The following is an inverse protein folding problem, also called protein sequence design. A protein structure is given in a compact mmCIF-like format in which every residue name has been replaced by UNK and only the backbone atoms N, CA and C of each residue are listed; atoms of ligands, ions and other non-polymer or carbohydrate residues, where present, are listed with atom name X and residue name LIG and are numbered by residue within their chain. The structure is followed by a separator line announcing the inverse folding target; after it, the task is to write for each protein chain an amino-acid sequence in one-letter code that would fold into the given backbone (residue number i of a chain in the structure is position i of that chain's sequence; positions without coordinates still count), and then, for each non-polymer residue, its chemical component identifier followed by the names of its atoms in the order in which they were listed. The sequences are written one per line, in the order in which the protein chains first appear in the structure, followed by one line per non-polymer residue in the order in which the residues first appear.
data_IF_611387180827
#
_entry.id   IF_611387180827
#
_cell.length_a   1.000
_cell.length_b   1.000
_cell.length_c   1.000
_cell.angle_alpha   90.00
_cell.angle_beta   90.00
_cell.angle_gamma   90.00
#
_symmetry.space_group_name_H-M   'P 1'
#
loop_
_entity.id
_entity.type
_entity.pdbx_description
1 polymer ?
#
# COMPACT_ATOMS: atom_id res chain seq x y z
N UNK A 1 -34.56 -12.68 -9.21
CA UNK A 1 -33.56 -12.99 -8.67
C UNK A 1 -32.21 -11.99 -8.65
N UNK A 2 -33.15 -10.68 -8.78
CA UNK A 2 -32.47 -9.28 -8.36
C UNK A 2 -32.49 -8.86 -7.16
N UNK A 3 -34.07 -9.22 -6.13
CA UNK A 3 -33.98 -8.76 -5.04
C UNK A 3 -33.03 -8.96 -3.56
N UNK A 4 -32.41 -10.43 -3.71
CA UNK A 4 -31.41 -11.07 -3.19
C UNK A 4 -29.89 -10.06 -2.98
N UNK A 5 -29.37 -9.46 -4.39
CA UNK A 5 -28.19 -9.20 -4.31
C UNK A 5 -28.40 -7.91 -4.34
N UNK A 6 -29.39 -6.73 -4.33
CA UNK A 6 -29.66 -5.30 -3.91
C UNK A 6 -29.81 -5.54 -2.35
N UNK A 7 -30.52 -7.10 -1.34
CA UNK A 7 -30.59 -6.91 -0.27
C UNK A 7 -28.91 -7.04 0.17
N UNK A 8 -28.31 -7.91 -0.13
CA UNK A 8 -26.59 -8.22 0.08
C UNK A 8 -25.84 -6.77 -0.06
N UNK A 9 -26.27 -6.01 -1.22
CA UNK A 9 -25.52 -5.35 -1.43
C UNK A 9 -25.60 -3.87 -0.51
N UNK A 10 -26.92 -3.59 -0.10
CA UNK A 10 -28.07 -3.18 0.81
C UNK A 10 -26.89 -3.39 2.56
N UNK A 11 -27.19 -4.23 3.16
CA UNK A 11 -26.32 -5.22 4.22
C UNK A 11 -24.63 -4.57 3.89
N UNK A 12 -24.45 -4.85 3.13
CA UNK A 12 -22.64 -4.96 3.12
C UNK A 12 -22.33 -3.42 2.72
N UNK A 13 -22.87 -2.15 2.18
CA UNK A 13 -22.56 -0.74 2.66
C UNK A 13 -23.11 -0.43 3.80
N UNK A 14 -24.03 -0.98 4.55
CA UNK A 14 -24.30 -0.58 5.84
C UNK A 14 -23.39 -0.85 7.04
N UNK A 15 -22.94 -2.08 6.36
CA UNK A 15 -21.63 -2.43 7.56
C UNK A 15 -20.16 -1.94 7.30
N UNK A 16 -20.18 -1.15 6.00
CA UNK A 16 -18.80 -0.62 5.55
C UNK A 16 -19.28 1.14 5.84
N UNK A 17 -20.04 1.25 6.45
CA UNK A 17 -20.17 3.20 6.86
C UNK A 17 -20.94 3.89 5.59
N UNK A 18 -20.54 4.97 5.76
CA UNK A 18 -20.71 6.28 4.34
C UNK A 18 -19.39 6.62 4.16
N UNK A 19 -18.21 6.04 4.52
CA UNK A 19 -16.88 7.10 4.01
C UNK A 19 -16.59 6.05 2.45
N UNK A 20 -15.78 7.01 2.07
CA UNK A 20 -15.12 6.59 0.57
C UNK A 20 -13.95 5.79 0.94
N UNK A 21 -13.99 4.62 0.30
CA UNK A 21 -13.22 3.13 0.24
C UNK A 21 -12.39 3.16 -0.86
N UNK A 22 -10.82 2.39 -0.66
CA UNK A 22 -10.23 2.26 -1.86
C UNK A 22 -10.67 0.67 -1.44
N UNK A 23 -10.57 -0.01 -3.14
CA UNK A 23 -11.18 -1.79 -2.81
C UNK A 23 -9.80 -2.15 -3.53
N UNK A 24 -9.24 -2.82 -2.13
CA UNK A 24 -8.31 -3.52 -2.06
C UNK A 24 -8.35 -4.95 -2.25
N UNK A 25 -7.62 -5.42 -3.38
CA UNK A 25 -8.15 -7.06 -3.69
C UNK A 25 -7.49 -8.15 -2.90
N UNK A 26 -7.91 -8.68 -2.26
CA UNK A 26 -7.66 -10.01 -1.49
C UNK A 26 -6.49 -10.58 -1.85
N UNK A 27 -6.27 -10.97 -3.28
CA UNK A 27 -4.90 -11.52 -4.08
C UNK A 27 -3.97 -10.84 -4.02
N UNK A 28 -3.74 -9.42 -4.41
CA UNK A 28 -2.84 -8.66 -3.68
C UNK A 28 -2.30 -8.40 -2.71
N UNK A 29 -3.29 -8.71 -1.54
CA UNK A 29 -3.08 -8.41 -0.13
C UNK A 29 -2.35 -9.86 -0.01
N UNK A 30 -3.02 -11.16 -0.37
CA UNK A 30 -1.95 -12.20 0.03
C UNK A 30 -0.29 -12.23 -1.13
N UNK A 31 -0.62 -11.79 -2.01
CA UNK A 31 0.83 -12.08 -2.99
C UNK A 31 1.98 -12.20 -2.49
N UNK A 32 3.08 -12.46 -3.18
CA UNK A 32 4.54 -12.13 -2.44
C UNK A 32 4.91 -10.98 -2.70
N UNK A 33 4.86 -10.54 -4.02
CA UNK A 33 4.97 -9.05 -3.81
C UNK A 33 4.98 -8.04 -2.79
N UNK A 34 3.41 -8.12 -2.17
CA UNK A 34 3.58 -7.55 -0.82
C UNK A 34 4.02 -7.70 0.39
N UNK A 35 4.09 -9.24 0.31
CA UNK A 35 4.76 -9.94 1.29
C UNK A 35 6.46 -9.62 1.83
N UNK A 36 7.23 -9.63 0.50
CA UNK A 36 8.30 -8.99 -0.03
C UNK A 36 8.62 -7.32 0.50
N UNK A 37 7.49 -6.61 0.55
CA UNK A 37 8.17 -5.24 1.16
C UNK A 37 8.52 -4.77 2.22
N UNK A 38 9.77 -3.88 2.37
CA UNK A 38 10.27 -3.15 3.54
C UNK A 38 8.99 -2.55 4.04
N UNK A 39 9.00 -2.26 5.30
CA UNK A 39 8.11 -1.22 6.18
C UNK A 39 7.61 0.07 5.65
N UNK A 40 9.18 0.55 5.15
CA UNK A 40 9.10 1.82 4.43
C UNK A 40 8.08 1.78 3.32
N UNK A 41 8.32 0.90 2.54
CA UNK A 41 7.59 0.76 0.90
C UNK A 41 6.22 0.17 1.13
N UNK A 42 5.96 -0.48 2.07
CA UNK A 42 4.51 -0.88 2.74
C UNK A 42 3.49 0.75 3.22
N UNK A 43 4.59 1.62 3.84
CA UNK A 43 3.78 2.94 4.11
C UNK A 43 3.62 3.61 3.22
N UNK A 44 4.54 3.63 2.14
CA UNK A 44 4.61 4.15 0.66
C UNK A 44 3.55 3.60 0.24
N UNK A 45 3.46 2.59 -0.47
CA UNK A 45 2.18 2.18 -0.64
C UNK A 45 0.89 2.61 -0.53
N UNK A 46 0.47 2.78 1.04
CA UNK A 46 -0.45 3.33 1.82
C UNK A 46 -0.48 4.69 1.46
N UNK A 47 0.33 5.27 1.67
CA UNK A 47 0.75 7.15 1.14
C UNK A 47 -0.10 7.27 -0.49
N UNK A 48 0.47 6.10 -1.23
CA UNK A 48 -0.03 6.30 -2.43
C UNK A 48 -1.68 6.33 -2.77
N UNK A 49 -2.14 4.92 -1.83
CA UNK A 49 -3.36 4.75 -2.07
C UNK A 49 -4.44 5.69 -1.27
N UNK A 50 -3.89 6.27 -0.64
CA UNK A 50 -4.65 7.53 0.06
C UNK A 50 -5.05 8.68 -0.91
N UNK A 51 -4.54 8.50 -1.86
CA UNK A 51 -4.28 9.67 -2.66
C UNK A 51 -5.77 9.51 -3.91
N UNK A 52 -5.70 8.16 -3.62
CA UNK A 52 -6.23 7.22 -5.05
C UNK A 52 -8.35 7.53 -4.84
N UNK A 53 -8.54 8.14 -5.78
CA UNK A 53 -10.22 8.50 -5.65
C UNK A 53 -10.56 7.88 -6.74
N UNK A 54 -12.23 7.69 -7.30
CA UNK A 54 -12.34 7.40 -8.50
C UNK A 54 -12.68 8.15 -9.81
N UNK A 55 -11.77 7.22 -11.29
CA UNK A 55 -11.54 7.77 -11.93
C UNK A 55 -10.31 8.37 -12.24
N UNK A 56 -9.68 8.54 -11.57
CA UNK A 56 -8.28 8.90 -10.91
C UNK A 56 -7.34 8.57 -10.64
N UNK A 57 -7.23 6.76 -10.83
CA UNK A 57 -6.28 5.89 -10.53
C UNK A 57 -4.90 6.31 -12.10
N UNK A 58 -3.58 6.91 -11.30
CA UNK A 58 -3.10 7.29 -12.53
C UNK A 58 -2.16 8.81 -11.83
N UNK A 59 -2.83 9.51 -11.02
CA UNK A 59 -2.57 10.56 -10.78
C UNK A 59 -1.85 11.14 -9.29
N UNK A 60 -1.03 9.88 -8.71
CA UNK A 60 -1.26 9.78 -7.45
C UNK A 60 0.61 10.33 -7.23
N UNK A 61 0.98 11.70 -6.23
CA UNK A 61 2.14 12.49 -6.63
C UNK A 61 2.90 11.50 -5.38
N UNK A 62 4.29 11.36 -5.40
CA UNK A 62 5.54 11.42 -4.64
C UNK A 62 6.04 12.35 -4.23
N UNK A 63 5.67 13.77 -4.70
CA UNK A 63 6.24 14.96 -4.49
C UNK A 63 6.88 15.25 -2.90
N UNK A 64 7.90 15.08 -2.54
CA UNK A 64 7.96 15.29 -0.89
C UNK A 64 8.09 16.21 -0.21
N UNK A 65 8.03 17.49 -0.73
CA UNK A 65 7.79 18.57 0.05
C UNK A 65 5.95 19.09 0.05
N UNK A 66 5.84 18.29 -0.86
CA UNK A 66 4.07 18.76 -0.87
C UNK A 66 3.18 18.27 -0.63
N UNK A 67 3.69 16.63 -0.14
CA UNK A 67 2.69 15.39 -0.26
C UNK A 67 3.03 14.58 0.86
N UNK A 68 4.52 14.13 0.78
CA UNK A 68 4.75 13.10 1.78
C UNK A 68 5.57 13.81 3.05
N UNK A 69 5.90 15.11 3.02
CA UNK A 69 6.34 15.47 4.55
C UNK A 69 5.63 15.48 5.35
N UNK A 70 4.34 16.10 4.73
CA UNK A 70 3.15 16.00 6.32
C UNK A 70 2.61 14.93 6.33
N UNK A 71 2.73 13.79 5.37
CA UNK A 71 2.85 12.30 6.19
C UNK A 71 3.70 11.32 7.11
N UNK A 72 5.00 12.21 7.41
CA UNK A 72 5.70 11.78 8.32
C UNK A 72 6.82 11.47 7.71
N UNK A 73 7.15 11.62 6.08
CA UNK A 73 8.48 11.22 5.61
C UNK A 73 9.54 12.36 6.05
N UNK A 74 10.59 12.24 6.40
CA UNK A 74 12.10 12.95 6.73
C UNK A 74 13.14 12.92 5.94
N UNK A 75 13.32 11.44 4.73
CA UNK A 75 14.39 11.28 4.41
C UNK A 75 13.59 11.28 2.82
N UNK A 76 14.26 12.25 1.89
CA UNK A 76 14.42 11.73 0.24
C UNK A 76 14.77 10.57 0.22
N UNK A 77 16.07 9.94 0.64
CA UNK A 77 16.84 8.71 0.47
C UNK A 77 15.91 7.53 0.90
N UNK A 78 15.26 7.54 1.73
CA UNK A 78 14.79 6.56 2.35
C UNK A 78 13.21 6.70 1.62
N UNK A 79 12.83 7.28 0.82
CA UNK A 79 11.83 7.45 0.26
C UNK A 79 12.02 7.32 -0.93
N UNK A 80 13.11 6.99 -2.07
CA UNK A 80 13.80 6.74 -3.09
C UNK A 80 13.45 5.26 -2.90
N UNK A 81 14.62 4.73 -2.13
CA UNK A 81 14.63 3.47 -1.63
C UNK A 81 13.45 2.79 -1.96
N UNK A 82 12.40 3.58 -1.04
CA UNK A 82 10.76 2.60 -0.84
C UNK A 82 10.13 2.82 -2.35
N UNK A 83 10.35 3.66 -2.79
CA UNK A 83 9.65 3.98 -4.48
C UNK A 83 10.61 2.95 -5.52
N UNK A 84 11.52 2.87 -5.50
CA UNK A 84 12.24 1.91 -6.14
C UNK A 84 11.90 0.28 -6.07
N UNK A 85 11.52 0.19 -4.81
CA UNK A 85 11.45 -1.50 -4.29
C UNK A 85 9.89 -1.35 -4.49
N UNK A 86 8.73 -0.17 -4.73
CA UNK A 86 7.17 -0.42 -5.25
C UNK A 86 7.41 -0.67 -6.15
N UNK A 87 8.17 0.25 -7.78
CA UNK A 87 7.96 0.19 -8.30
C UNK A 87 8.54 -1.57 -9.08
N UNK A 88 9.63 -2.41 -8.62
CA UNK A 88 10.25 -3.30 -8.52
C UNK A 88 9.18 -4.29 -8.62
N UNK A 89 8.35 -4.15 -7.35
CA UNK A 89 7.34 -5.27 -7.25
C UNK A 89 6.11 -4.97 -7.84
N UNK A 90 5.80 -4.20 -8.79
CA UNK A 90 4.57 -4.20 -10.00
C UNK A 90 3.43 -3.50 -9.34
N UNK A 91 3.12 -3.35 -7.97
CA UNK A 91 2.40 -3.02 -7.08
C UNK A 91 2.09 -1.73 -7.51
N UNK A 92 2.62 -0.42 -7.88
CA UNK A 92 2.51 0.90 -8.78
C UNK A 92 3.23 0.93 -10.30
N UNK A 93 2.95 1.77 -10.87
CA UNK A 93 2.92 1.72 -12.14
C UNK A 93 3.39 3.19 -12.42
N UNK A 94 4.42 3.28 -12.92
CA UNK A 94 4.85 5.15 -13.12
C UNK A 94 3.82 5.60 -14.33
N UNK A 95 2.99 6.77 -14.17
CA UNK A 95 2.31 6.68 -15.42
C UNK A 95 2.89 8.23 -15.55
N UNK A 96 3.48 8.85 -15.45
CA UNK A 96 4.46 9.63 -15.60
C UNK A 96 5.73 10.22 -15.17
N UNK A 97 6.60 10.61 -16.03
CA UNK A 97 7.65 10.46 -15.58
C UNK A 97 8.29 12.33 -14.98
N UNK A 98 8.55 12.30 -13.80
CA UNK A 98 9.06 13.42 -14.00
C UNK A 98 10.38 14.51 -14.50
N UNK A 99 10.20 15.76 -14.40
CA UNK A 99 10.80 16.59 -15.14
C UNK A 99 11.29 17.86 -14.06
N UNK A 100 11.95 18.64 -14.53
CA UNK A 100 12.65 19.87 -13.37
C UNK A 100 11.52 20.54 -12.88
N UNK A 101 9.70 20.92 -13.40
CA UNK A 101 9.10 21.37 -13.19
C UNK A 101 7.99 20.36 -12.79
N UNK A 102 7.60 18.96 -12.96
CA UNK A 102 7.19 18.59 -12.62
C UNK A 102 7.23 17.14 -11.63
N UNK A 103 5.98 16.57 -11.26
CA UNK A 103 6.39 15.24 -10.40
C UNK A 103 6.66 13.94 -11.19
N UNK A 104 6.83 12.99 -10.55
CA UNK A 104 6.59 11.75 -11.17
C UNK A 104 5.04 11.28 -11.06
N UNK A 105 4.36 10.47 -11.39
CA UNK A 105 2.95 10.43 -11.15
C UNK A 105 3.10 8.89 -11.05
N UNK A 106 1.89 8.27 -10.50
CA UNK A 106 2.26 6.69 -10.35
C UNK A 106 0.57 6.48 -10.30
N UNK A 107 0.25 5.29 -10.87
CA UNK A 107 -0.86 4.53 -10.52
C UNK A 107 -0.85 3.08 -9.64
N UNK A 108 -2.16 2.59 -8.94
CA UNK A 108 -2.24 1.32 -8.37
C UNK A 108 -1.91 0.47 -9.22
N UNK A 109 -1.33 -0.87 -9.41
CA UNK A 109 -1.00 -1.81 -10.79
C UNK A 109 -2.53 -2.82 -10.44
N UNK A 110 -3.41 -2.82 -9.29
CA UNK A 110 -4.18 -3.45 -9.38
C UNK A 110 -5.57 -2.96 -9.52
N UNK A 111 -5.50 -1.73 -10.23
CA UNK A 111 -6.79 -1.20 -10.62
C UNK A 111 -6.09 -0.54 -12.02
N UNK A 112 -7.41 -0.51 -12.87
CA UNK A 112 -7.06 0.14 -14.51
C UNK A 112 -6.78 1.81 -13.89
N UNK A 113 -5.33 2.22 -15.00
CA UNK A 113 -5.35 3.50 -15.23
C UNK A 113 -6.41 3.91 -15.88
N UNK A 114 -6.51 5.06 -15.12
CA UNK A 114 -7.68 5.91 -15.62
C UNK A 114 -7.17 7.00 -16.75
N UNK A 115 -7.79 8.01 -17.11
CA UNK A 115 -8.02 8.98 -17.73
C UNK A 115 -7.70 10.12 -17.16
N UNK A 116 -6.42 10.49 -16.81
CA UNK A 116 -6.20 11.82 -15.57
C UNK A 116 -6.10 12.48 -16.74
N UNK A 117 -6.73 13.00 -17.83
CA UNK A 117 -6.30 14.36 -19.13
C UNK A 117 -5.23 14.29 -19.40
N UNK A 118 -4.62 14.87 -20.17
CA UNK A 118 -3.27 15.24 -20.69
C UNK A 118 -1.95 14.77 -19.20
N UNK A 119 -2.03 14.60 -18.28
CA UNK A 119 -1.52 14.48 -17.61
C UNK A 119 -0.52 13.49 -17.67
N UNK A 120 -0.97 12.62 -18.11
CA UNK A 120 0.06 10.82 -18.11
C UNK A 120 0.80 10.70 -18.93
N UNK A 121 1.58 9.93 -19.17
CA UNK A 121 2.54 10.05 -20.07
C UNK A 121 1.88 8.34 -20.91
N UNK A 122 1.51 7.84 -20.02
CA UNK A 122 0.92 6.45 -20.79
C UNK A 122 -0.80 6.49 -21.03
N UNK A 123 -1.32 5.94 -21.55
CA UNK A 123 -2.56 5.71 -22.57
C UNK A 123 -3.38 5.24 -20.54
N UNK A 124 -4.81 5.38 -20.68
CA UNK A 124 -5.75 4.55 -19.99
C UNK A 124 -5.90 3.21 -20.02
N UNK A 125 -6.41 2.23 -19.14
CA UNK A 125 -6.31 1.15 -19.65
C UNK A 125 -8.04 0.27 -19.12
N UNK A 126 -8.61 -0.80 -20.48
CA UNK A 126 -9.47 -1.26 -19.51
C UNK A 126 -9.22 -1.82 -18.57
N UNK A 127 -8.60 -2.92 -18.26
CA UNK A 127 -8.07 -3.42 -16.98
C UNK A 127 -6.96 -3.01 -16.39
N UNK A 128 -6.53 -4.03 -14.84
CA UNK A 128 -5.59 -3.86 -14.46
C UNK A 128 -4.47 -4.06 -15.15
N UNK A 129 -2.98 -3.65 -15.23
CA UNK A 129 -2.15 -4.55 -15.98
C UNK A 129 -1.58 -5.58 -14.78
N UNK A 130 -1.52 -5.78 -13.45
CA UNK A 130 -1.08 -6.29 -12.69
C UNK A 130 0.07 -7.31 -12.74
N UNK A 131 1.00 -6.11 -12.77
CA UNK A 131 2.40 -6.24 -13.05
C UNK A 131 3.39 -7.11 -11.87
N UNK A 132 2.63 -6.92 -11.01
CA UNK A 132 2.44 -7.56 -8.93
C UNK A 132 2.23 -9.42 -8.99
N UNK A 133 1.64 -9.84 -10.17
CA UNK A 133 1.25 -11.60 -10.65
C UNK A 133 2.83 -12.07 -10.83
N UNK A 134 3.40 -10.71 -11.89
CA UNK A 134 5.02 -11.13 -12.33
C UNK A 134 6.20 -11.44 -11.34
N UNK A 135 5.80 -10.98 -10.12
CA UNK A 135 7.35 -10.97 -8.90
C UNK A 135 7.31 -12.12 -8.26
N UNK A 136 8.34 -12.24 -8.82
CA UNK A 136 9.36 -13.41 -8.23
C UNK A 136 10.18 -12.82 -6.52
N UNK A 137 10.69 -13.78 -5.82
CA UNK A 137 11.25 -13.20 -4.88
C UNK A 137 12.62 -13.53 -5.01
N UNK A 138 13.55 -12.69 -5.55
CA UNK A 138 14.88 -13.15 -5.63
C UNK A 138 15.30 -13.91 -4.34
N UNK A 139 15.72 -15.60 -4.54
CA UNK A 139 15.95 -16.52 -3.29
C UNK A 139 17.42 -16.16 -2.65
N UNK A 140 17.78 -14.80 -3.25
CA UNK A 140 19.97 -14.61 -3.18
C UNK A 140 19.65 -13.40 -2.16
N UNK A 141 18.41 -12.52 -1.75
CA UNK A 141 18.39 -11.61 -1.09
C UNK A 141 17.63 -11.95 0.59
N UNK A 142 18.25 -12.95 0.86
CA UNK A 142 18.07 -13.32 2.62
C UNK A 142 19.11 -12.10 3.60
N UNK A 143 18.15 -10.55 3.18
CA UNK A 143 18.83 -10.22 4.38
C UNK A 143 18.81 -10.32 5.45
N UNK A 144 19.45 -11.12 6.57
CA UNK A 144 18.76 -11.54 8.07
C UNK A 144 18.07 -10.05 8.47
N UNK A 145 16.92 -10.33 8.39
CA UNK A 145 16.20 -9.68 9.59
C UNK A 145 16.53 -10.18 10.67
N UNK A 146 17.41 -9.81 12.25
CA UNK A 146 17.31 -10.65 13.40
C UNK A 146 16.51 -10.87 13.88
N UNK A 147 16.54 -11.87 14.35
CA UNK A 147 14.92 -12.86 15.23
C UNK A 147 15.36 -12.10 16.57
N UNK A 148 14.67 -11.50 16.59
CA UNK A 148 14.62 -10.80 17.98
C UNK A 148 13.86 -12.03 18.77
N UNK A 149 14.72 -12.68 19.59
CA UNK A 149 13.78 -13.77 20.70
C UNK A 149 12.53 -13.36 21.61
N UNK A 150 11.60 -13.30 21.31
CA UNK A 150 10.74 -13.35 21.87
C UNK A 150 10.53 -13.76 23.14
N UNK A 151 11.02 -12.99 24.20
CA UNK A 151 11.15 -13.77 25.53
C UNK A 151 9.90 -13.19 26.33
N UNK A 152 8.72 -14.18 26.02
CA UNK A 152 7.84 -13.93 27.37
C UNK A 152 8.19 -14.44 28.39
N UNK A 153 8.54 -13.07 29.29
CA UNK A 153 8.71 -13.03 30.63
C UNK A 153 7.31 -13.52 31.21
N UNK A 154 7.33 -14.75 32.09
CA UNK A 154 6.31 -14.87 32.78
C UNK A 154 6.24 -13.40 34.13
N UNK A 155 4.70 -13.34 34.23
CA UNK A 155 4.23 -11.97 35.40
C UNK A 155 4.76 -13.10 36.78
N UNK A 156 5.39 -13.35 37.50
CA UNK A 156 6.03 -13.51 38.36
C UNK A 156 4.38 -12.59 39.61
N UNK A 157 3.98 -13.78 39.93
CA UNK A 157 3.22 -13.46 41.01
C UNK A 157 3.49 -13.43 42.41
N UNK A 158 3.88 -12.82 42.94
CA UNK A 158 4.25 -12.61 44.19
C UNK A 158 2.81 -12.77 45.08
N UNK A 159 3.10 -13.70 45.52
CA UNK A 159 2.01 -13.90 46.97
C UNK A 159 2.59 -13.09 47.81
N UNK A 160 1.19 -12.14 48.27
CA UNK A 160 1.68 -11.19 49.99
C UNK A 160 1.23 -12.34 51.03
N UNK A 161 2.68 -12.20 51.42
CA UNK A 161 2.90 -12.80 53.05
C UNK A 161 2.08 -12.41 53.88
N UNK A 162 0.89 -12.92 54.76
CA UNK A 162 0.45 -12.93 55.85
C UNK A 162 1.30 -12.74 57.05
N UNK A 163 1.56 -11.82 57.70
CA UNK A 163 1.89 -12.12 58.83
C UNK A 163 1.03 -12.73 60.31
N UNK A 164 1.54 -13.77 60.76
CA UNK A 164 1.04 -14.37 61.78
C UNK A 164 1.19 -13.21 63.08
N UNK A 165 0.00 -13.01 63.81
CA UNK A 165 -0.23 -12.38 64.94
C UNK A 165 -0.24 -13.10 66.01
#
# INVERSE_FOLDING_TARGET
MSRSRDAALKVAKQARGNGAFLPFRLDVLRSPALAALSPYASKLLLDIASQWSMGKNGDASVAFEKVLRARGWRSKATLYKALKELVASGLIIQTRQGSLHECSLYALGWLAIDDCGDKLDVKRTASPLDHWRKFEVDSNNSSSTPRVPMVLKKPHLSTPRVPDG
#
